data_IF_185532180891
#
_entry.id   IF_185532180891
#
_cell.length_a   1.000
_cell.length_b   1.000
_cell.length_c   1.000
_cell.angle_alpha   90.00
_cell.angle_beta   90.00
_cell.angle_gamma   90.00
#
_symmetry.space_group_name_H-M   'P 1'
#
loop_
_entity.id
_entity.type
_entity.pdbx_description
1 polymer ?
#
# COMPACT_ATOMS: atom_id res chain seq x y z
N UNK A 1 -1.89 -8.10 -7.99
CA UNK A 1 -0.90 -7.70 -9.13
C UNK A 1 -1.86 -7.29 -10.56
N UNK A 2 -2.28 -6.34 -11.10
CA UNK A 2 -2.58 -5.95 -12.23
C UNK A 2 -1.07 -5.58 -12.99
N UNK A 3 -0.69 -6.87 -13.67
CA UNK A 3 0.49 -6.96 -14.30
C UNK A 3 0.17 -6.11 -15.70
N UNK A 4 1.31 -5.45 -15.89
CA UNK A 4 1.33 -3.85 -16.49
C UNK A 4 0.55 -4.14 -17.64
N UNK A 5 -0.29 -4.43 -17.47
CA UNK A 5 -0.87 -4.11 -19.23
C UNK A 5 -1.77 -2.29 -19.33
N UNK A 6 -1.23 -1.36 -20.11
CA UNK A 6 -1.37 -0.15 -20.48
C UNK A 6 -3.01 -0.44 -20.89
N UNK A 7 -3.92 -0.81 -20.17
CA UNK A 7 -5.29 -1.00 -21.26
C UNK A 7 -6.26 -0.44 -20.29
N UNK A 8 -7.47 -0.28 -21.24
CA UNK A 8 -8.83 -0.08 -20.06
C UNK A 8 -9.43 -1.26 -19.66
N UNK A 9 -8.58 -2.93 -20.05
CA UNK A 9 -9.34 -3.87 -19.44
C UNK A 9 -8.83 -3.94 -18.54
N UNK A 10 -7.61 -3.63 -17.62
CA UNK A 10 -7.43 -3.68 -16.43
C UNK A 10 -8.43 -3.06 -15.28
N UNK A 11 -8.92 -1.69 -15.95
CA UNK A 11 -10.20 -1.62 -14.90
C UNK A 11 -11.38 -2.51 -14.98
N UNK A 12 -11.50 -3.06 -16.29
CA UNK A 12 -12.54 -3.17 -16.09
C UNK A 12 -12.73 -5.05 -15.45
N UNK A 13 -11.73 -5.53 -15.96
CA UNK A 13 -11.82 -6.76 -15.10
C UNK A 13 -11.27 -6.56 -13.57
N UNK A 14 -10.26 -5.85 -12.77
CA UNK A 14 -10.45 -5.50 -11.30
C UNK A 14 -11.70 -5.07 -11.25
N UNK A 15 -12.74 -3.69 -11.51
CA UNK A 15 -13.98 -2.95 -11.13
C UNK A 15 -15.13 -5.07 -11.06
N UNK A 16 -14.62 -5.55 -11.92
CA UNK A 16 -15.78 -6.63 -11.72
C UNK A 16 -15.45 -7.37 -10.25
N UNK A 17 -14.62 -7.40 -9.42
CA UNK A 17 -13.90 -8.42 -8.21
C UNK A 17 -14.13 -7.38 -6.94
N UNK A 18 -13.90 -5.87 -7.42
CA UNK A 18 -13.81 -5.06 -6.18
C UNK A 18 -15.01 -5.10 -5.30
N UNK A 19 -16.38 -5.08 -5.75
CA UNK A 19 -17.36 -5.48 -4.83
C UNK A 19 -17.76 -6.89 -3.75
N UNK A 20 -16.62 -7.74 -4.27
CA UNK A 20 -16.56 -8.98 -3.35
C UNK A 20 -14.99 -8.53 -2.73
N UNK A 21 -14.60 -7.20 -2.20
CA UNK A 21 -13.56 -7.09 -1.70
C UNK A 21 -13.31 -6.62 -0.70
N UNK A 22 -13.08 -6.91 0.54
CA UNK A 22 -13.10 -5.76 1.44
C UNK A 22 -11.82 -5.45 1.86
N UNK A 23 -10.46 -6.18 1.37
CA UNK A 23 -9.50 -5.08 2.02
C UNK A 23 -8.41 -5.16 0.18
N UNK A 24 -8.07 -4.01 -0.17
CA UNK A 24 -8.08 -3.52 -1.27
C UNK A 24 -6.52 -2.73 -1.33
N UNK A 25 -5.31 -3.44 -1.32
CA UNK A 25 -3.92 -2.72 -1.84
C UNK A 25 -3.38 -3.00 -3.48
N UNK A 26 -3.44 -1.26 -3.63
CA UNK A 26 -2.59 -0.84 -4.81
C UNK A 26 -1.76 -0.07 -5.06
N UNK A 27 -0.59 -0.36 -5.82
CA UNK A 27 0.44 0.54 -6.57
C UNK A 27 -0.34 1.66 -7.12
N UNK A 28 0.62 3.08 -6.98
CA UNK A 28 0.01 4.02 -7.28
C UNK A 28 -0.43 4.30 -8.76
N UNK A 29 0.15 3.34 -9.49
CA UNK A 29 -0.01 3.07 -11.47
C UNK A 29 -1.04 2.21 -11.23
N UNK A 30 -1.30 1.07 -10.39
CA UNK A 30 -2.87 0.30 -10.45
C UNK A 30 -4.31 1.00 -10.24
N UNK A 31 -3.91 2.02 -9.23
CA UNK A 31 -4.28 2.81 -8.17
C UNK A 31 -5.11 3.84 -9.80
N UNK A 32 -4.35 4.27 -10.64
CA UNK A 32 -4.47 5.43 -11.41
C UNK A 32 -5.38 4.83 -12.67
N UNK A 33 -5.03 3.22 -12.61
CA UNK A 33 -5.88 2.75 -13.84
C UNK A 33 -7.15 2.10 -13.46
N UNK A 34 -7.19 1.51 -12.51
CA UNK A 34 -8.71 1.42 -11.98
C UNK A 34 -9.33 2.30 -11.61
N UNK A 35 -8.65 3.47 -11.02
CA UNK A 35 -10.03 4.47 -10.88
C UNK A 35 -10.48 5.41 -11.66
N UNK A 36 -9.37 5.57 -12.64
CA UNK A 36 -9.46 6.90 -13.59
C UNK A 36 -9.60 7.80 -13.20
N UNK A 37 -8.69 8.24 -11.86
CA UNK A 37 -7.94 9.14 -11.07
C UNK A 37 -6.72 9.57 -11.26
N UNK A 38 -6.19 10.61 -11.84
CA UNK A 38 -5.07 10.87 -12.25
C UNK A 38 -4.56 11.87 -10.89
N UNK A 39 -4.20 11.23 -9.53
CA UNK A 39 -3.90 12.04 -8.69
C UNK A 39 -2.10 12.31 -8.38
N UNK A 40 -1.10 12.47 -9.31
CA UNK A 40 0.08 12.43 -9.18
C UNK A 40 0.06 13.47 -9.88
N UNK A 41 1.05 14.71 -9.65
CA UNK A 41 1.41 15.55 -10.41
C UNK A 41 2.92 16.04 -10.29
N UNK A 42 3.85 16.06 -11.23
CA UNK A 42 5.20 15.87 -10.59
C UNK A 42 5.97 15.33 -9.27
N UNK A 43 5.30 14.06 -9.59
CA UNK A 43 5.32 13.47 -8.30
C UNK A 43 4.63 13.18 -7.01
N UNK A 44 3.75 14.41 -7.27
CA UNK A 44 3.53 14.88 -5.89
C UNK A 44 2.17 14.51 -5.96
N UNK A 45 1.48 13.76 -4.49
CA UNK A 45 0.34 13.42 -4.76
C UNK A 45 -0.85 14.71 -4.29
N UNK A 46 -1.85 14.69 -5.07
CA UNK A 46 -2.69 15.34 -5.26
C UNK A 46 -3.51 15.41 -4.08
N UNK A 47 -3.62 15.95 -2.70
CA UNK A 47 -4.55 15.12 -1.93
C UNK A 47 -5.96 15.05 -1.84
N UNK A 48 -6.68 15.88 -2.85
CA UNK A 48 -7.99 15.88 -2.65
C UNK A 48 -8.30 14.65 -4.30
N UNK A 49 -7.83 14.59 -5.05
CA UNK A 49 -7.38 13.82 -6.41
C UNK A 49 -7.61 11.80 -5.61
N UNK A 50 -6.52 11.99 -4.50
CA UNK A 50 -6.10 10.43 -4.00
C UNK A 50 -7.67 10.22 -3.41
N UNK A 51 -7.91 11.19 -2.46
CA UNK A 51 -9.09 10.87 -1.53
C UNK A 51 -10.26 10.94 -2.60
N UNK A 52 -10.64 11.30 -3.68
CA UNK A 52 -11.78 10.80 -5.07
C UNK A 52 -11.23 9.14 -5.57
N UNK A 53 -10.27 8.79 -5.47
CA UNK A 53 -9.36 7.80 -6.21
C UNK A 53 -10.08 6.69 -5.16
N UNK A 54 -9.70 6.87 -3.47
CA UNK A 54 -10.57 5.97 -2.46
C UNK A 54 -12.10 5.73 -2.68
N UNK A 55 -12.90 6.88 -3.14
CA UNK A 55 -14.33 7.12 -3.16
C UNK A 55 -14.62 6.40 -3.77
N UNK A 56 -13.94 6.40 -5.09
CA UNK A 56 -14.43 5.33 -6.51
C UNK A 56 -14.29 3.60 -6.12
N UNK A 57 -12.98 3.79 -5.22
CA UNK A 57 -12.76 2.26 -5.14
C UNK A 57 -13.64 1.60 -3.97
N UNK A 58 -14.05 2.57 -3.01
CA UNK A 58 -15.27 2.49 -2.08
C UNK A 58 -16.89 2.07 -2.92
N UNK A 59 -16.76 3.09 -3.85
CA UNK A 59 -18.04 2.78 -4.66
C UNK A 59 -18.40 1.78 -5.90
N UNK A 60 -16.93 1.16 -6.26
CA UNK A 60 -16.72 0.16 -6.96
C UNK A 60 -17.18 -1.00 -5.87
N UNK A 61 -16.57 -0.96 -4.87
CA UNK A 61 -17.28 -2.13 -3.69
C UNK A 61 -16.24 -2.50 -2.89
N UNK A 62 -15.11 -2.28 -2.43
CA UNK A 62 -14.47 -1.61 -1.27
C UNK A 62 -14.93 -2.01 0.05
N UNK A 63 -15.16 -2.80 0.57
CA UNK A 63 -15.96 -2.48 1.65
C UNK A 63 -15.48 -1.95 2.96
N UNK A 64 -13.88 -2.00 3.09
CA UNK A 64 -12.86 -2.18 4.92
C UNK A 64 -12.41 -1.02 4.88
N UNK A 65 -11.12 -1.56 4.09
CA UNK A 65 -10.10 -0.73 3.49
C UNK A 65 -8.97 -0.99 2.28
N UNK A 66 -9.05 0.43 1.57
CA UNK A 66 -8.39 0.69 0.53
C UNK A 66 -7.13 1.25 0.89
N UNK A 67 -5.80 0.96 0.48
CA UNK A 67 -4.21 1.30 0.40
C UNK A 67 -3.99 1.18 -0.90
N UNK A 68 -3.44 2.86 -1.19
CA UNK A 68 -2.57 3.28 -2.16
C UNK A 68 -0.96 3.20 -1.68
N UNK A 69 -0.13 2.62 -2.37
CA UNK A 69 1.58 2.66 -1.72
C UNK A 69 2.37 3.00 -3.35
N UNK A 70 3.65 3.86 -2.69
CA UNK A 70 4.35 4.17 -3.68
C UNK A 70 5.56 3.74 -3.09
N UNK A 71 7.10 3.91 -3.53
CA UNK A 71 7.76 3.97 -2.87
C UNK A 71 8.58 4.68 -1.84
N UNK A 72 7.62 6.29 -2.10
CA UNK A 72 8.40 7.16 -1.08
C UNK A 72 6.97 7.63 0.04
N UNK A 73 5.48 6.84 -0.57
CA UNK A 73 4.76 6.71 0.76
C UNK A 73 3.81 5.47 0.76
N UNK A 74 2.85 5.56 1.97
CA UNK A 74 1.55 5.10 1.81
C UNK A 74 0.25 6.13 2.00
N UNK A 75 -0.99 6.04 1.35
CA UNK A 75 -2.57 6.55 1.58
C UNK A 75 -2.94 5.57 1.95
N UNK A 76 -3.99 5.35 3.23
CA UNK A 76 -5.09 4.81 3.38
C UNK A 76 -6.25 5.24 3.32
N UNK A 77 -7.49 4.61 3.44
CA UNK A 77 -8.79 5.03 3.26
C UNK A 77 -9.54 3.46 4.09
N UNK A 78 -10.24 3.65 5.59
CA UNK A 78 -11.12 3.34 6.29
C UNK A 78 -12.18 3.49 4.98
N UNK A 79 -13.33 2.75 4.32
CA UNK A 79 -14.42 3.37 4.06
C UNK A 79 -15.67 3.19 4.41
N UNK A 80 -15.40 2.66 5.84
CA UNK A 80 -16.48 2.76 7.48
C UNK A 80 -16.55 3.84 8.08
N UNK A 81 -15.28 4.76 8.09
CA UNK A 81 -15.21 5.62 8.81
C UNK A 81 -14.91 7.06 8.18
N UNK A 82 -14.71 6.66 6.95
CA UNK A 82 -14.51 7.71 5.73
C UNK A 82 -13.23 8.73 6.05
N UNK A 83 -11.83 7.61 6.57
CA UNK A 83 -11.01 7.90 7.36
C UNK A 83 -9.88 7.75 6.14
N UNK A 84 -9.11 8.70 5.93
CA UNK A 84 -8.08 8.48 5.01
C UNK A 84 -6.23 8.94 6.09
N UNK A 85 -5.73 8.57 5.77
CA UNK A 85 -4.57 8.25 6.44
C UNK A 85 -3.48 8.23 5.67
N UNK A 86 -2.17 8.75 6.30
CA UNK A 86 -1.13 8.99 5.28
C UNK A 86 0.36 8.50 6.33
N UNK A 87 0.88 7.63 5.89
CA UNK A 87 2.50 7.50 6.28
C UNK A 87 3.37 7.32 5.27
N UNK A 88 4.78 8.37 5.89
CA UNK A 88 6.02 8.21 4.91
C UNK A 88 6.49 6.33 5.02
N UNK A 89 7.42 6.64 3.45
CA UNK A 89 8.31 5.06 3.70
C UNK A 89 9.19 5.62 4.86
N UNK A 90 9.77 4.33 5.41
CA UNK A 90 10.65 4.45 5.69
C UNK A 90 12.55 5.44 5.21
N UNK A 91 13.07 5.53 6.18
CA UNK A 91 14.65 6.27 5.93
C UNK A 91 15.71 5.00 5.73
N UNK A 92 15.78 4.32 4.75
CA UNK A 92 16.50 3.23 4.24
C UNK A 92 17.67 3.53 4.07
N UNK A 93 19.16 3.49 4.70
CA UNK A 93 20.57 3.90 4.76
C UNK A 93 20.74 3.34 3.13
N UNK A 94 21.36 3.92 2.69
CA UNK A 94 22.19 3.76 1.42
C UNK A 94 22.98 2.19 1.47
N UNK A 95 22.48 1.29 0.20
CA UNK A 95 22.73 0.42 0.11
C UNK A 95 21.92 -0.56 0.69
N UNK A 96 20.59 -0.76 1.35
CA UNK A 96 19.71 -1.18 2.32
C UNK A 96 19.42 -2.21 0.88
N UNK A 97 18.71 -0.96 -0.07
CA UNK A 97 17.95 -1.81 -1.05
C UNK A 97 18.83 -2.81 -1.92
N UNK A 98 18.48 -4.42 -2.28
CA UNK A 98 18.93 -5.02 -3.12
C UNK A 98 18.00 -5.27 -4.18
N UNK A 99 16.93 -5.73 -4.04
CA UNK A 99 16.01 -5.67 -4.93
C UNK A 99 14.44 -5.35 -4.47
N UNK A 100 13.51 -4.80 -5.63
CA UNK A 100 12.11 -4.80 -5.19
C UNK A 100 10.94 -5.82 -5.45
N UNK A 101 11.30 -6.76 -5.96
CA UNK A 101 10.15 -7.89 -6.61
C UNK A 101 9.86 -8.10 -4.77
N UNK A 102 8.91 -8.57 -4.89
CA UNK A 102 7.38 -8.88 -3.69
C UNK A 102 7.62 -7.68 -2.69
N UNK A 103 7.80 -6.35 -2.96
CA UNK A 103 7.58 -5.76 -1.97
C UNK A 103 6.30 -5.06 -1.82
N UNK A 104 5.67 -4.71 -2.68
CA UNK A 104 4.70 -5.10 -2.78
C UNK A 104 3.12 -6.13 -1.99
N UNK A 105 4.00 -7.07 -2.23
CA UNK A 105 3.10 -8.59 -1.67
C UNK A 105 3.51 -8.74 -0.35
N UNK A 106 4.28 -8.10 0.08
CA UNK A 106 5.49 -7.83 1.38
C UNK A 106 4.30 -6.71 2.56
N UNK A 107 4.50 -5.89 1.58
CA UNK A 107 3.33 -4.95 1.94
C UNK A 107 1.96 -5.32 2.36
N UNK A 108 1.32 -5.69 1.04
CA UNK A 108 -0.18 -6.07 1.61
C UNK A 108 -0.40 -6.99 2.65
N UNK A 109 1.13 -8.72 2.84
CA UNK A 109 0.81 -9.28 3.52
C UNK A 109 0.61 -8.90 4.94
N UNK A 110 1.44 -6.89 4.93
CA UNK A 110 0.97 -6.95 6.18
C UNK A 110 -0.06 -5.89 6.87
N UNK A 111 -0.61 -5.93 5.79
CA UNK A 111 -1.90 -5.19 5.56
C UNK A 111 -3.01 -6.21 6.43
N UNK A 112 -3.09 -7.52 5.57
CA UNK A 112 -3.95 -8.36 6.01
C UNK A 112 -3.13 -8.84 7.70
N UNK A 113 -2.33 -9.17 8.12
CA UNK A 113 -2.79 -9.67 9.02
C UNK A 113 -2.47 -8.82 10.26
N UNK A 114 -2.94 -7.41 9.87
CA UNK A 114 -3.24 -6.24 10.59
C UNK A 114 -5.01 -6.69 10.87
N UNK A 115 -5.26 -6.87 9.80
CA UNK A 115 -7.04 -6.99 9.30
C UNK A 115 -7.40 -8.57 10.19
N UNK A 116 -6.48 -9.14 10.17
CA UNK A 116 -6.66 -10.69 10.81
C UNK A 116 -7.27 -10.48 12.08
N UNK A 117 -5.95 -9.68 12.69
CA UNK A 117 -5.68 -9.33 14.23
C UNK A 117 -6.51 -8.56 14.70
N UNK A 118 -7.80 -7.85 13.57
CA UNK A 118 -8.39 -6.77 14.59
C UNK A 118 -7.99 -5.12 14.61
N UNK A 119 -6.68 -4.71 14.23
CA UNK A 119 -5.76 -3.72 14.46
C UNK A 119 -6.48 -2.67 13.42
N UNK A 120 -6.78 -1.23 13.97
CA UNK A 120 -7.06 -0.29 13.06
C UNK A 120 -6.10 -0.46 11.94
N UNK A 121 -6.26 0.72 11.13
CA UNK A 121 -6.02 0.38 9.30
C UNK A 121 -4.42 1.31 9.55
N UNK A 122 -4.29 2.11 10.03
CA UNK A 122 -2.61 3.10 10.54
C UNK A 122 -1.61 1.79 11.09
N UNK A 123 -2.11 1.11 11.91
CA UNK A 123 -1.33 -0.09 12.80
C UNK A 123 -0.68 -0.72 11.67
N UNK A 124 -2.12 -1.53 11.01
CA UNK A 124 -2.10 -2.38 9.90
C UNK A 124 -0.78 -1.94 8.88
N UNK A 125 -1.45 -0.21 8.37
CA UNK A 125 -0.24 0.12 7.87
C UNK A 125 1.08 0.42 7.99
N UNK A 126 2.13 0.14 9.14
CA UNK A 126 3.05 0.40 9.80
C UNK A 126 3.92 -0.96 9.53
N UNK A 127 2.89 -2.01 9.61
CA UNK A 127 3.31 -3.46 9.43
C UNK A 127 3.75 -3.38 8.24
N UNK A 128 2.88 -3.40 7.29
CA UNK A 128 2.89 -3.28 5.67
C UNK A 128 4.38 -2.48 5.40
N UNK A 129 4.57 -1.37 6.01
CA UNK A 129 5.42 -0.63 5.45
C UNK A 129 6.79 -1.35 5.82
N UNK A 130 7.07 -1.87 7.21
CA UNK A 130 7.76 -2.25 7.67
C UNK A 130 8.47 -3.93 6.70
N UNK A 131 7.26 -4.21 6.58
CA UNK A 131 7.64 -5.93 5.69
C UNK A 131 7.55 -5.52 4.24
N UNK A 132 7.30 -4.34 3.87
CA UNK A 132 8.18 -4.28 2.60
C UNK A 132 9.79 -3.66 2.69
N UNK A 133 10.10 -2.55 3.61
CA UNK A 133 11.29 -2.56 3.79
C UNK A 133 12.15 -3.80 4.14
N UNK A 134 12.03 -4.76 5.05
CA UNK A 134 12.57 -6.29 5.29
C UNK A 134 12.62 -7.52 3.50
N UNK A 135 11.47 -6.97 2.68
CA UNK A 135 11.60 -7.62 1.64
C UNK A 135 12.55 -6.93 0.60
N UNK A 136 12.80 -5.61 0.73
CA UNK A 136 13.76 -4.90 -0.37
C UNK A 136 15.48 -4.95 0.54
N UNK A 137 15.60 -5.78 1.57
CA UNK A 137 16.95 -6.05 1.93
C UNK A 137 17.60 -7.09 1.34
N UNK A 138 16.69 -8.00 0.40
CA UNK A 138 17.02 -9.16 -0.17
C UNK A 138 16.93 -9.34 -1.91
N UNK A 139 17.95 -9.54 -2.63
CA UNK A 139 17.19 -9.51 -4.08
C UNK A 139 16.02 -9.99 -4.72
N UNK A 140 15.41 -11.27 -3.87
CA UNK A 140 14.08 -11.73 -3.80
C UNK A 140 13.13 -11.44 -3.09
N UNK A 141 11.92 -11.52 -3.27
CA UNK A 141 10.51 -11.50 -3.24
C UNK A 141 10.43 -11.56 -1.47
N UNK A 142 11.18 -13.49 -0.83
CA UNK A 142 10.91 -14.07 -0.03
C UNK A 142 11.87 -13.69 0.74
N UNK A 143 13.31 -14.13 0.80
CA UNK A 143 14.10 -14.11 1.80
C UNK A 143 14.81 -12.84 3.05
N UNK A 144 14.35 -11.74 2.70
CA UNK A 144 13.99 -10.53 3.53
C UNK A 144 12.60 -10.77 4.34
N UNK A 145 11.74 -11.63 4.38
CA UNK A 145 10.71 -11.95 5.64
C UNK A 145 11.49 -12.63 6.77
N UNK A 146 10.75 -11.64 7.87
CA UNK A 146 10.99 -11.97 9.06
C UNK A 146 10.28 -12.13 10.29
N UNK A 147 10.71 -12.87 11.28
CA UNK A 147 9.14 -12.98 12.20
C UNK A 147 8.96 -11.68 12.85
N UNK A 148 7.17 -11.33 12.85
CA UNK A 148 6.94 -9.93 13.36
C UNK A 148 7.89 -9.10 14.37
N UNK A 149 8.51 -9.64 15.60
CA UNK A 149 8.97 -8.51 16.17
C UNK A 149 10.38 -8.05 15.59
N UNK A 150 10.87 -8.70 14.56
CA UNK A 150 12.15 -8.47 13.61
C UNK A 150 11.74 -7.18 12.76
N UNK A 151 10.84 -7.42 12.36
CA UNK A 151 9.87 -6.14 11.04
C UNK A 151 9.51 -5.32 12.41
N UNK A 152 8.90 -5.34 13.09
CA UNK A 152 8.97 -4.08 13.74
C UNK A 152 10.12 -3.39 14.28
N UNK A 153 11.11 -4.78 14.64
CA UNK A 153 12.42 -3.53 15.24
C UNK A 153 12.79 -2.50 13.83
N UNK A 154 12.69 -2.69 12.42
CA UNK A 154 12.85 -2.37 11.42
C UNK A 154 12.64 -0.95 11.23
N UNK A 155 10.87 -1.09 11.36
CA UNK A 155 9.89 0.13 11.88
C UNK A 155 10.51 1.50 12.53
N UNK A 156 10.80 0.57 14.06
CA UNK A 156 11.69 1.58 15.03
C UNK A 156 12.69 2.27 14.92
N UNK A 157 13.55 1.34 13.60
CA UNK A 157 14.59 2.18 13.25
C UNK A 157 15.16 3.13 12.52
N UNK A 158 14.10 2.54 10.99
CA UNK A 158 13.97 3.62 10.36
C UNK A 158 12.95 4.51 10.20
N UNK A 159 11.46 4.69 10.81
CA UNK A 159 10.72 5.81 10.61
C UNK A 159 11.18 7.02 10.94
N UNK A 160 10.76 7.97 9.85
CA UNK A 160 10.92 9.53 9.78
C UNK A 160 10.51 9.62 11.38
N UNK A 161 11.19 10.62 12.25
CA UNK A 161 11.17 11.07 13.28
C UNK A 161 10.21 12.50 13.29
N UNK A 162 9.24 12.83 12.72
CA UNK A 162 8.41 14.08 13.13
C UNK A 162 9.38 15.03 13.95
N UNK A 163 10.19 15.65 13.31
CA UNK A 163 11.28 17.13 13.75
C UNK A 163 10.25 18.50 13.64
#
# INVERSE_FOLDING_TARGET
>A
DIVSEQSTRAEKIVSASLKYTDYCSLNEVEAQAVTGVSFLKDRRVQERQIREAFRRLAEKGVAVWAVIHAPEWSYGYDCRQDQMIYLPSLELPEGYVKGTTGAGDAYCSGILYGAYKGWGLEQAMKLGTACAACSLSEANGTDGLRPYEEVMKVWEKYRRTEK
#
